data_IF_399713076489
#
_entry.id   IF_399713076489
#
_cell.length_a   1.000
_cell.length_b   1.000
_cell.length_c   1.000
_cell.angle_alpha   90.00
_cell.angle_beta   90.00
_cell.angle_gamma   90.00
#
_symmetry.space_group_name_H-M   'P 1'
#
loop_
_entity.id
_entity.type
_entity.pdbx_description
1 polymer ?
#
# COMPACT_ATOMS: atom_id res chain seq x y z
N UNK A 1 22.86 -12.70 29.61
CA UNK A 1 22.42 -13.51 28.28
C UNK A 1 21.18 -13.00 28.48
N UNK A 2 20.44 -12.47 27.49
CA UNK A 2 19.02 -12.12 27.66
C UNK A 2 17.47 -12.98 26.89
N UNK A 3 17.30 -13.68 27.66
CA UNK A 3 16.52 -14.81 27.14
C UNK A 3 15.68 -14.33 25.87
N UNK A 4 15.49 -15.38 24.95
CA UNK A 4 15.02 -14.68 23.36
C UNK A 4 14.06 -15.02 24.11
N UNK A 5 12.71 -13.83 24.24
CA UNK A 5 11.09 -13.49 24.45
C UNK A 5 11.04 -13.73 22.87
N UNK A 6 9.64 -14.45 22.61
CA UNK A 6 9.17 -14.97 21.27
C UNK A 6 8.37 -13.97 20.91
N UNK A 7 9.01 -13.24 20.27
CA UNK A 7 7.90 -12.03 19.50
C UNK A 7 7.11 -13.11 18.41
N UNK A 8 5.99 -12.82 18.52
CA UNK A 8 4.94 -13.33 17.64
C UNK A 8 4.70 -12.26 16.71
N UNK A 9 4.81 -11.64 15.80
CA UNK A 9 4.56 -10.80 14.91
C UNK A 9 2.65 -10.91 14.94
N UNK A 10 2.41 -10.55 15.76
CA UNK A 10 1.05 -9.92 15.63
C UNK A 10 0.31 -9.05 14.00
N UNK A 11 -0.36 -9.95 13.48
CA UNK A 11 -0.76 -9.26 12.54
C UNK A 11 -1.57 -8.10 13.17
N UNK A 12 -1.94 -7.22 12.20
CA UNK A 12 -2.87 -5.82 12.67
C UNK A 12 -4.37 -6.34 12.77
N UNK A 13 -4.99 -6.59 14.47
CA UNK A 13 -5.95 -7.40 15.04
C UNK A 13 -6.84 -6.59 13.54
N UNK A 14 -8.45 -7.51 13.57
CA UNK A 14 -9.58 -7.44 13.31
C UNK A 14 -10.46 -5.85 13.93
N UNK A 15 -10.00 -4.82 12.45
CA UNK A 15 -10.45 -3.29 12.67
C UNK A 15 -9.26 -2.17 12.83
N UNK A 16 -8.29 -2.99 13.01
CA UNK A 16 -6.91 -1.83 12.86
C UNK A 16 -7.02 -1.12 11.31
N UNK A 17 -6.60 -0.03 11.92
CA UNK A 17 -6.83 1.52 11.38
C UNK A 17 -5.58 1.96 10.45
N UNK A 18 -5.81 2.79 9.84
CA UNK A 18 -4.29 3.84 9.61
C UNK A 18 -4.83 5.39 10.67
N UNK A 19 -3.79 5.49 11.16
CA UNK A 19 -2.81 6.37 12.04
C UNK A 19 -2.41 7.93 11.49
N UNK A 20 -3.04 8.81 11.05
CA UNK A 20 -2.77 10.08 10.37
C UNK A 20 -2.05 10.74 11.86
N UNK A 21 -0.87 11.44 10.81
CA UNK A 21 -0.81 12.25 12.09
C UNK A 21 -0.02 14.00 11.18
N UNK A 22 -1.35 14.80 11.16
CA UNK A 22 -1.41 15.94 10.26
C UNK A 22 -0.37 17.28 10.72
N UNK A 23 -0.30 17.67 9.89
CA UNK A 23 0.54 19.26 10.01
C UNK A 23 0.14 20.13 10.74
N UNK A 24 -1.80 20.39 11.30
CA UNK A 24 -1.57 21.40 11.85
C UNK A 24 -1.47 22.10 13.45
N UNK A 25 -1.12 20.82 13.93
CA UNK A 25 -0.07 21.25 15.47
C UNK A 25 1.07 20.47 15.47
N UNK A 26 2.38 20.73 16.20
CA UNK A 26 3.38 20.03 16.76
C UNK A 26 2.40 18.97 17.54
N UNK A 27 2.99 17.80 16.96
CA UNK A 27 3.10 17.08 18.01
C UNK A 27 4.25 16.65 18.13
N UNK A 28 3.86 15.89 19.41
CA UNK A 28 5.34 14.58 20.21
C UNK A 28 4.49 12.91 20.14
N UNK A 29 5.24 12.05 19.60
CA UNK A 29 4.98 11.20 19.85
C UNK A 29 5.59 10.27 20.41
N UNK A 30 5.31 9.73 22.13
CA UNK A 30 6.05 8.73 22.38
C UNK A 30 4.89 7.41 22.58
N UNK A 31 5.28 6.77 23.74
CA UNK A 31 4.87 5.41 23.67
C UNK A 31 4.91 4.91 25.16
N UNK A 32 3.81 4.14 25.57
CA UNK A 32 3.67 2.62 26.31
C UNK A 32 4.06 1.40 26.02
N UNK A 33 3.84 0.62 26.23
CA UNK A 33 4.44 -0.71 26.40
C UNK A 33 3.11 -1.57 25.29
N UNK A 34 2.03 -0.91 25.62
CA UNK A 34 0.80 -1.11 24.55
C UNK A 34 -0.19 -0.03 23.45
N UNK A 35 0.41 0.95 23.74
CA UNK A 35 -0.29 1.98 22.38
C UNK A 35 0.93 3.11 22.63
N UNK A 36 0.83 3.79 21.44
CA UNK A 36 1.51 5.03 21.15
C UNK A 36 0.49 6.24 22.20
N UNK A 37 1.24 7.18 22.49
CA UNK A 37 0.79 8.38 22.81
C UNK A 37 1.27 9.71 22.23
N UNK A 38 0.32 10.29 21.53
CA UNK A 38 0.14 11.39 21.01
C UNK A 38 -0.09 12.76 21.99
N UNK A 39 1.43 13.86 22.24
CA UNK A 39 0.98 14.65 22.85
C UNK A 39 0.67 16.29 21.47
N UNK A 40 -0.32 16.77 22.14
CA UNK A 40 -0.06 18.19 20.99
C UNK A 40 0.04 19.37 22.09
N UNK A 41 0.43 20.66 21.39
CA UNK A 41 0.30 21.74 22.19
C UNK A 41 -0.38 22.24 22.83
N UNK A 42 -1.58 21.92 22.92
CA UNK A 42 -2.58 21.86 24.01
C UNK A 42 -2.52 21.16 24.69
N UNK A 43 -1.54 20.73 25.05
CA UNK A 43 -1.56 20.22 26.70
C UNK A 43 -2.36 18.55 26.39
N UNK A 44 -3.51 18.22 25.14
CA UNK A 44 -4.30 17.19 25.21
C UNK A 44 -3.23 15.86 24.72
N UNK A 45 -3.64 14.52 25.42
CA UNK A 45 -2.97 13.48 25.66
C UNK A 45 -3.68 12.59 24.78
N UNK A 46 -3.24 11.94 23.63
CA UNK A 46 -4.09 10.78 22.79
C UNK A 46 -3.45 9.44 23.07
N UNK A 47 -4.50 8.59 23.51
CA UNK A 47 -3.88 7.07 22.97
C UNK A 47 -3.95 6.21 22.10
N UNK A 48 -3.46 5.73 21.65
CA UNK A 48 -4.13 4.79 20.33
C UNK A 48 -2.83 3.47 20.28
N UNK A 49 -3.94 2.54 20.77
CA UNK A 49 -3.34 1.26 21.20
C UNK A 49 -3.12 0.26 19.93
N UNK A 50 -2.03 -0.31 20.09
CA UNK A 50 -0.95 -1.11 19.00
C UNK A 50 -1.45 -1.75 17.92
N UNK A 51 -2.91 -2.25 18.67
CA UNK A 51 -3.74 -3.68 17.76
C UNK A 51 -4.43 -3.09 17.28
N UNK A 52 -5.08 -1.61 17.56
CA UNK A 52 -6.00 -0.63 16.64
C UNK A 52 -5.19 -0.33 15.35
N UNK A 53 -3.81 -0.15 15.54
CA UNK A 53 -2.95 0.67 14.48
C UNK A 53 -2.21 -0.53 13.41
N UNK A 54 -2.90 -0.46 12.25
CA UNK A 54 -2.27 -0.59 11.16
C UNK A 54 -1.20 -0.20 10.09
N UNK A 55 -1.11 1.02 10.26
CA UNK A 55 0.14 1.43 9.91
C UNK A 55 0.02 3.06 9.98
N UNK A 56 1.06 3.84 10.23
CA UNK A 56 1.39 5.30 10.19
C UNK A 56 1.57 6.23 9.25
N UNK A 57 1.05 7.33 9.00
CA UNK A 57 1.25 8.25 7.68
C UNK A 57 1.55 9.92 8.82
N UNK A 58 2.55 9.76 9.08
CA UNK A 58 3.43 11.30 9.74
C UNK A 58 3.73 12.07 8.35
N UNK A 59 3.09 13.13 9.58
CA UNK A 59 3.93 14.36 8.62
C UNK A 59 5.36 14.69 9.10
N UNK A 60 6.11 15.38 8.67
CA UNK A 60 7.83 15.95 8.84
C UNK A 60 7.94 16.67 10.17
N UNK A 61 6.46 17.23 10.55
CA UNK A 61 6.70 18.38 11.57
C UNK A 61 6.37 17.42 12.86
N UNK A 62 5.80 16.09 12.72
CA UNK A 62 5.91 15.92 13.80
C UNK A 62 7.00 15.08 14.75
N UNK A 63 7.02 15.30 15.75
CA UNK A 63 8.62 14.73 16.66
C UNK A 63 8.40 13.39 17.11
N UNK A 64 8.99 12.33 16.80
CA UNK A 64 9.13 11.15 17.16
C UNK A 64 10.24 10.86 18.26
N UNK A 65 9.74 10.28 19.54
CA UNK A 65 10.67 9.63 19.84
C UNK A 65 11.37 8.00 19.74
N UNK A 66 12.32 7.92 19.70
CA UNK A 66 13.05 6.22 19.51
C UNK A 66 12.45 5.41 19.65
N UNK A 67 11.89 5.43 20.95
CA UNK A 67 11.16 4.38 21.69
C UNK A 67 9.74 4.13 21.15
N UNK A 68 9.13 5.11 20.34
CA UNK A 68 7.90 4.89 19.88
C UNK A 68 8.25 4.34 18.52
N UNK A 69 9.15 4.93 17.65
CA UNK A 69 9.50 4.45 16.58
C UNK A 69 9.88 2.94 16.52
N UNK A 70 11.00 2.19 17.70
CA UNK A 70 11.18 1.29 17.63
C UNK A 70 9.83 0.21 17.68
N UNK A 71 9.05 0.32 18.46
CA UNK A 71 8.25 0.18 19.46
C UNK A 71 6.68 -0.27 18.20
N UNK A 72 6.69 0.36 17.25
CA UNK A 72 5.64 0.50 16.07
C UNK A 72 6.76 -0.41 14.99
N UNK A 73 7.93 -0.16 14.77
CA UNK A 73 8.60 -1.76 14.09
C UNK A 73 8.26 -3.18 15.27
N UNK A 74 8.61 -2.89 15.77
CA UNK A 74 8.43 -4.45 16.78
C UNK A 74 7.01 -4.96 17.15
N UNK A 75 5.96 -4.28 16.37
CA UNK A 75 4.84 -4.44 16.42
C UNK A 75 4.48 -4.81 14.61
N UNK A 76 5.46 -4.68 13.91
CA UNK A 76 5.02 -4.77 12.73
C UNK A 76 4.55 -3.65 11.86
N UNK A 77 4.54 -2.30 12.79
CA UNK A 77 3.67 -1.36 12.22
C UNK A 77 4.88 -0.58 11.35
N UNK A 78 4.16 -0.04 9.98
CA UNK A 78 5.09 0.76 9.24
C UNK A 78 4.85 2.08 9.49
N UNK A 79 5.70 2.99 9.27
CA UNK A 79 5.52 4.27 9.05
C UNK A 79 5.99 4.63 7.90
N UNK A 80 5.31 5.80 7.37
CA UNK A 80 5.46 6.58 6.53
C UNK A 80 5.21 7.82 6.39
N UNK A 81 6.48 8.81 6.18
CA UNK A 81 6.60 10.05 6.36
C UNK A 81 5.90 11.23 5.08
N UNK A 82 5.27 11.80 5.13
CA UNK A 82 4.54 12.97 4.16
C UNK A 82 5.60 14.18 4.34
N UNK A 83 5.68 15.14 3.32
CA UNK A 83 5.79 16.69 3.54
C UNK A 83 4.34 17.37 3.80
N UNK A 84 4.17 18.40 3.52
CA UNK A 84 3.20 19.49 3.95
C UNK A 84 2.42 19.28 3.03
N UNK A 85 2.51 19.07 1.41
CA UNK A 85 2.59 18.76 0.22
C UNK A 85 1.36 17.38 0.25
N UNK A 86 1.86 16.81 1.27
CA UNK A 86 1.19 15.40 1.16
C UNK A 86 2.03 14.37 0.42
N UNK A 87 3.37 14.82 0.01
CA UNK A 87 3.88 13.99 -0.99
C UNK A 87 4.97 12.98 -0.11
N UNK A 88 5.09 11.86 -0.52
CA UNK A 88 5.24 10.71 0.32
C UNK A 88 7.53 11.23 -0.05
N UNK A 89 7.74 11.20 0.88
CA UNK A 89 9.22 11.37 1.61
C UNK A 89 10.17 9.95 1.70
N UNK A 90 9.73 9.05 2.61
CA UNK A 90 10.38 8.04 2.58
C UNK A 90 9.54 6.90 3.72
N UNK A 91 9.53 5.92 4.41
CA UNK A 91 8.63 4.67 4.84
C UNK A 91 9.98 4.27 5.50
N UNK A 92 9.78 3.80 7.08
CA UNK A 92 10.67 2.75 7.71
C UNK A 92 9.65 1.25 8.30
N UNK A 93 10.03 0.52 7.61
CA UNK A 93 9.15 -0.80 7.68
C UNK A 93 10.00 -1.39 8.88
N UNK A 94 9.22 -2.80 9.29
CA UNK A 94 9.85 -3.51 10.40
C UNK A 94 10.84 -4.55 9.66
N UNK A 95 11.79 -4.95 10.61
CA UNK A 95 12.84 -5.65 10.17
C UNK A 95 12.53 -7.17 10.47
N UNK A 96 11.94 -7.76 9.19
CA UNK A 96 12.00 -9.51 8.94
C UNK A 96 12.95 -10.11 9.25
N UNK A 97 13.11 -10.96 9.94
CA UNK A 97 14.54 -11.93 10.39
C UNK A 97 14.63 -12.86 9.50
N UNK A 98 13.33 -13.75 8.98
CA UNK A 98 13.78 -14.58 7.81
C UNK A 98 12.97 -14.02 6.74
N UNK A 99 13.16 -14.13 5.74
CA UNK A 99 13.01 -13.49 3.66
C UNK A 99 11.51 -14.91 3.89
N UNK A 100 10.77 -14.15 3.74
CA UNK A 100 9.54 -14.88 3.55
C UNK A 100 9.95 -15.92 2.07
N UNK A 101 9.34 -16.73 2.41
CA UNK A 101 9.20 -17.40 0.86
C UNK A 101 8.66 -16.85 -0.25
N UNK A 102 7.62 -15.61 -0.15
CA UNK A 102 7.39 -14.87 -1.36
C UNK A 102 8.19 -13.99 -2.01
N UNK A 103 9.48 -13.39 -0.65
CA UNK A 103 10.81 -12.42 -1.48
C UNK A 103 11.35 -13.20 -2.21
N UNK A 104 11.74 -14.37 -1.48
CA UNK A 104 12.93 -14.98 -2.46
C UNK A 104 12.51 -15.85 -4.09
N UNK A 105 11.25 -16.02 -3.78
CA UNK A 105 10.35 -16.37 -4.87
C UNK A 105 10.34 -15.47 -5.90
N UNK A 106 10.18 -14.21 -5.83
CA UNK A 106 9.98 -12.78 -6.68
C UNK A 106 11.67 -12.51 -7.13
N UNK A 107 12.04 -12.69 -5.93
CA UNK A 107 13.70 -12.43 -6.31
C UNK A 107 14.34 -12.94 -7.55
N UNK A 108 14.00 -14.29 -6.97
CA UNK A 108 15.04 -15.50 -7.95
C UNK A 108 13.90 -15.90 -9.42
N UNK A 109 12.71 -15.59 -9.20
CA UNK A 109 11.85 -14.92 -10.82
C UNK A 109 12.06 -14.17 -11.57
N UNK A 110 12.63 -12.58 -10.85
CA UNK A 110 12.83 -11.49 -11.36
C UNK A 110 14.57 -11.87 -12.09
N UNK A 111 15.29 -12.64 -11.90
CA UNK A 111 16.39 -12.69 -11.86
C UNK A 111 16.59 -13.64 -13.11
N UNK A 112 15.47 -14.30 -13.51
CA UNK A 112 15.11 -14.99 -14.59
C UNK A 112 15.51 -14.29 -15.86
N UNK A 113 16.09 -15.06 -17.34
CA UNK A 113 16.86 -13.88 -18.14
C UNK A 113 15.16 -13.04 -19.05
N UNK A 114 13.87 -13.71 -19.01
CA UNK A 114 12.53 -13.58 -19.43
C UNK A 114 11.97 -12.90 -17.86
N UNK A 115 12.29 -12.96 -16.63
CA UNK A 115 11.22 -12.51 -15.43
C UNK A 115 10.46 -11.31 -15.58
N UNK A 116 11.44 -10.25 -16.43
CA UNK A 116 10.89 -9.04 -16.16
C UNK A 116 9.62 -8.95 -17.41
N UNK A 117 9.59 -9.39 -18.31
CA UNK A 117 9.12 -9.83 -19.52
C UNK A 117 7.42 -10.73 -19.12
N UNK A 118 7.91 -11.37 -17.97
CA UNK A 118 6.98 -12.39 -17.61
C UNK A 118 6.57 -11.14 -16.38
N UNK A 119 6.64 -10.78 -15.80
CA UNK A 119 6.09 -9.44 -14.66
C UNK A 119 4.98 -9.03 -15.26
N UNK A 120 5.89 -8.30 -16.77
CA UNK A 120 4.69 -7.33 -17.14
C UNK A 120 3.60 -8.15 -17.88
N UNK A 121 3.44 -9.07 -18.20
CA UNK A 121 2.23 -10.16 -18.61
C UNK A 121 1.66 -10.40 -17.60
N UNK A 122 2.05 -10.42 -16.51
CA UNK A 122 1.35 -11.02 -15.54
C UNK A 122 0.49 -9.17 -15.00
N UNK A 123 1.14 -8.46 -14.93
CA UNK A 123 0.51 -7.08 -14.70
C UNK A 123 -0.80 -6.89 -15.66
N UNK A 124 -0.41 -7.23 -17.22
CA UNK A 124 -1.43 -6.97 -18.18
C UNK A 124 -2.51 -7.83 -17.96
N UNK A 125 -2.01 -8.70 -17.15
CA UNK A 125 -3.14 -10.07 -16.72
C UNK A 125 -4.32 -9.02 -15.77
N UNK A 126 -3.76 -8.55 -14.61
CA UNK A 126 -4.22 -7.95 -13.57
C UNK A 126 -4.86 -6.97 -14.15
N UNK A 127 -4.33 -6.01 -15.07
CA UNK A 127 -5.37 -5.02 -15.76
C UNK A 127 -6.43 -5.82 -16.47
N UNK A 128 -6.59 -6.41 -17.05
CA UNK A 128 -7.01 -7.14 -17.31
C UNK A 128 -8.70 -7.58 -16.71
N UNK A 129 -8.21 -8.15 -15.50
CA UNK A 129 -9.06 -8.68 -14.66
C UNK A 129 -9.71 -7.53 -14.11
N UNK A 130 -8.97 -6.32 -13.64
CA UNK A 130 -9.95 -5.09 -13.20
C UNK A 130 -10.71 -4.41 -14.19
N UNK A 131 -10.26 -4.59 -15.91
CA UNK A 131 -11.14 -3.80 -16.62
C UNK A 131 -12.45 -5.30 -16.87
N UNK A 132 -12.02 -6.45 -16.50
CA UNK A 132 -13.53 -7.39 -16.95
C UNK A 132 -14.60 -7.26 -15.84
N UNK A 133 -14.33 -7.31 -14.64
CA UNK A 133 -14.73 -6.73 -13.29
C UNK A 133 -15.70 -5.33 -13.31
N UNK A 134 -14.94 -4.58 -14.09
CA UNK A 134 -15.57 -3.31 -14.27
C UNK A 134 -16.76 -3.53 -15.29
N UNK A 135 -16.73 -3.85 -16.07
CA UNK A 135 -17.04 -4.67 -17.66
C UNK A 135 -18.62 -4.90 -16.55
N UNK A 136 -18.68 -6.02 -15.71
CA UNK A 136 -19.11 -6.76 -14.94
C UNK A 136 -20.71 -5.98 -14.28
N UNK A 137 -19.76 -4.94 -13.51
CA UNK A 137 -20.50 -3.83 -12.82
C UNK A 137 -21.75 -2.63 -13.64
N UNK A 138 -21.26 -2.75 -14.79
CA UNK A 138 -22.14 -1.85 -15.54
C UNK A 138 -23.64 -2.11 -16.24
N UNK A 139 -24.18 -1.57 -15.67
CA UNK A 139 -25.92 -1.82 -15.87
C UNK A 139 -26.63 -1.79 -17.56
N UNK A 140 -25.43 -1.04 -18.30
CA UNK A 140 -25.77 -1.03 -19.78
C UNK A 140 -24.79 -1.89 -20.24
N UNK A 141 -25.52 -2.17 -21.89
CA UNK A 141 -24.88 -3.20 -22.54
C UNK A 141 -23.19 -2.83 -23.01
N UNK A 142 -21.96 -2.57 -22.69
CA UNK A 142 -20.92 -2.18 -23.60
C UNK A 142 -20.55 -2.01 -24.60
N UNK A 143 -21.00 -1.52 -25.51
CA UNK A 143 -20.34 -1.37 -26.98
C UNK A 143 -19.28 -2.11 -27.25
N UNK A 144 -19.20 -3.39 -28.07
CA UNK A 144 -17.69 -3.62 -28.68
C UNK A 144 -16.97 -2.13 -28.64
N UNK A 145 -17.19 -1.54 -29.47
CA UNK A 145 -16.15 -0.05 -30.05
C UNK A 145 -15.53 0.49 -28.67
N UNK A 146 -16.32 0.66 -27.53
CA UNK A 146 -16.02 1.65 -26.20
C UNK A 146 -15.27 0.29 -25.38
N UNK A 147 -15.53 -1.25 -25.72
CA UNK A 147 -14.85 -2.06 -24.76
C UNK A 147 -13.61 -2.30 -25.22
N UNK A 148 -13.46 -2.70 -26.43
CA UNK A 148 -12.07 -2.26 -26.85
C UNK A 148 -10.98 -0.98 -26.87
N UNK A 149 -11.47 0.21 -27.53
CA UNK A 149 -11.24 1.32 -26.52
C UNK A 149 -10.53 1.54 -25.08
N UNK A 150 -11.24 0.82 -24.72
CA UNK A 150 -10.85 0.86 -22.55
C UNK A 150 -10.35 0.07 -22.73
N UNK A 151 -10.01 -1.32 -22.99
CA UNK A 151 -9.37 -1.79 -23.35
C UNK A 151 -7.57 -1.18 -23.77
N UNK A 152 -8.18 -0.92 -25.26
CA UNK A 152 -6.71 -0.41 -25.77
C UNK A 152 -5.84 0.88 -24.65
N UNK A 153 -6.73 1.83 -23.75
CA UNK A 153 -6.21 2.98 -23.30
C UNK A 153 -5.72 2.61 -21.74
N UNK A 154 -6.60 1.38 -21.00
CA UNK A 154 -6.15 0.71 -19.75
C UNK A 154 -5.09 -0.22 -19.59
N UNK A 155 -5.28 -1.19 -20.08
CA UNK A 155 -4.55 -2.48 -20.22
C UNK A 155 -3.09 -2.04 -21.05
N UNK A 156 -3.07 -1.94 -21.95
CA UNK A 156 -1.63 -1.39 -22.72
C UNK A 156 -1.67 -0.03 -22.90
N UNK A 157 -1.95 1.01 -22.93
CA UNK A 157 -0.87 2.53 -22.69
C UNK A 157 -1.19 3.01 -21.76
N UNK A 158 -1.87 1.88 -20.53
CA UNK A 158 -2.09 3.30 -19.17
C UNK A 158 -2.41 4.33 -18.59
N UNK A 159 -3.59 4.06 -19.60
CA UNK A 159 -4.39 5.74 -19.39
C UNK A 159 -5.09 5.24 -18.67
N UNK A 160 -5.57 6.51 -17.68
CA UNK A 160 -6.67 6.61 -16.93
C UNK A 160 -7.36 7.67 -16.83
N UNK A 161 -8.92 7.44 -16.79
CA UNK A 161 -9.48 8.88 -16.81
C UNK A 161 -9.06 10.06 -16.29
N UNK A 162 -8.93 9.84 -15.28
CA UNK A 162 -8.32 10.67 -13.73
C UNK A 162 -6.81 10.60 -13.53
N UNK A 163 -5.82 11.56 -13.58
CA UNK A 163 -4.51 11.15 -12.88
C UNK A 163 -4.92 10.88 -11.55
N UNK A 164 -4.07 10.37 -11.36
CA UNK A 164 -3.97 9.69 -9.54
C UNK A 164 -3.65 11.39 -8.86
N UNK A 165 -3.98 11.89 -7.90
CA UNK A 165 -3.89 13.18 -6.69
C UNK A 165 -2.53 12.69 -6.50
N UNK A 166 -1.90 13.67 -5.84
CA UNK A 166 -0.14 13.62 -5.17
C UNK A 166 -0.42 12.60 -4.04
N UNK A 167 -1.65 13.68 -3.15
CA UNK A 167 -1.49 13.31 -1.80
C UNK A 167 -2.51 11.68 -2.27
N UNK A 168 -3.09 11.36 -2.97
CA UNK A 168 -3.57 9.77 -2.97
C UNK A 168 -2.67 8.98 -3.04
N UNK A 169 -1.50 8.79 -4.05
CA UNK A 169 -0.68 8.68 -4.34
C UNK A 169 0.36 8.06 -3.55
N UNK A 170 0.35 9.43 -2.69
CA UNK A 170 1.32 9.18 -1.08
C UNK A 170 1.11 7.98 0.11
N UNK A 171 -0.81 8.04 0.14
CA UNK A 171 -1.21 6.70 0.60
C UNK A 171 -1.46 5.69 0.38
N UNK A 172 -1.42 5.53 -1.21
CA UNK A 172 -1.92 4.46 -2.52
C UNK A 172 -0.02 3.34 -1.61
N UNK A 173 0.84 4.64 -1.77
CA UNK A 173 1.95 4.03 -1.94
C UNK A 173 2.38 3.80 -0.29
N UNK A 174 2.11 4.04 0.60
CA UNK A 174 2.15 3.82 2.10
C UNK A 174 1.35 3.08 2.80
N UNK A 175 0.28 2.46 2.03
CA UNK A 175 -0.52 1.43 2.15
C UNK A 175 -0.16 0.04 1.18
N UNK A 176 0.42 -0.07 -0.15
CA UNK A 176 1.23 -0.99 -0.66
C UNK A 176 2.23 -1.49 0.24
N UNK A 177 2.87 -0.54 0.43
CA UNK A 177 4.65 -1.14 1.49
C UNK A 177 4.03 -1.33 2.45
N UNK A 178 3.03 -1.29 3.33
CA UNK A 178 2.51 -1.74 4.57
C UNK A 178 1.99 -2.86 4.45
N UNK A 179 1.57 -3.18 3.21
CA UNK A 179 1.01 -4.92 2.48
C UNK A 179 2.29 -5.59 2.17
N UNK A 180 2.97 -5.27 1.70
CA UNK A 180 4.19 -5.66 1.22
C UNK A 180 5.39 -6.58 1.79
N UNK A 181 5.53 -5.12 2.74
CA UNK A 181 6.04 -5.18 4.44
C UNK A 181 5.87 -6.42 4.94
N UNK A 182 4.09 -6.37 5.14
CA UNK A 182 3.38 -7.43 6.02
C UNK A 182 3.34 -8.89 5.43
N UNK A 183 3.61 -9.13 3.76
CA UNK A 183 3.66 -10.07 3.23
C UNK A 183 5.55 -10.41 2.79
N UNK A 184 6.41 -9.83 3.28
CA UNK A 184 7.59 -10.55 3.55
C UNK A 184 8.52 -9.93 2.54
N UNK A 185 7.87 -8.86 1.26
CA UNK A 185 8.81 -8.05 0.57
C UNK A 185 9.78 -6.99 0.91
N UNK A 186 10.83 -7.07 1.38
CA UNK A 186 11.57 -6.03 1.80
C UNK A 186 11.44 -5.16 0.68
N UNK A 187 11.58 -3.60 0.94
CA UNK A 187 12.02 -2.67 0.17
C UNK A 187 13.04 -2.42 -1.11
N UNK A 188 14.10 -3.15 -0.46
CA UNK A 188 15.58 -3.29 -1.30
C UNK A 188 14.62 -4.14 -2.54
N UNK A 189 14.08 -5.05 -2.53
CA UNK A 189 13.68 -5.78 -3.93
C UNK A 189 12.52 -5.17 -4.58
N UNK A 190 12.12 -3.66 -4.75
CA UNK A 190 11.36 -2.93 -5.36
C UNK A 190 12.33 -1.58 -5.86
N UNK A 191 13.55 -1.46 -5.66
CA UNK A 191 14.59 -0.76 -5.92
C UNK A 191 15.20 -1.24 -7.46
N UNK A 192 14.99 -1.62 -8.28
CA UNK A 192 15.27 -1.95 -9.44
C UNK A 192 16.19 -1.14 -9.99
N UNK A 193 17.89 -1.10 -9.84
CA UNK A 193 18.31 -0.48 -10.65
C UNK A 193 18.15 -0.61 -12.05
N UNK A 194 17.20 -1.20 -12.71
CA UNK A 194 16.89 -1.88 -13.81
C UNK A 194 15.27 -1.24 -13.86
N UNK A 195 15.02 -0.39 -15.03
CA UNK A 195 13.54 0.43 -15.48
C UNK A 195 12.56 -0.57 -15.24
N UNK A 196 12.64 -1.97 -15.63
CA UNK A 196 11.66 -2.97 -15.83
C UNK A 196 11.14 -3.36 -15.02
N UNK A 197 11.06 -2.71 -13.27
CA UNK A 197 9.88 -3.58 -12.78
C UNK A 197 9.88 -2.48 -11.51
N UNK A 198 8.74 -1.89 -10.84
CA UNK A 198 8.39 -1.16 -10.17
C UNK A 198 7.02 -1.57 -9.40
N UNK A 199 7.16 -2.57 -8.43
CA UNK A 199 6.49 -3.58 -8.01
C UNK A 199 5.48 -2.12 -7.09
N UNK A 200 6.03 -1.55 -6.49
CA UNK A 200 4.70 -0.59 -5.40
C UNK A 200 4.18 0.12 -6.02
N UNK A 201 4.89 1.14 -7.01
CA UNK A 201 4.31 1.87 -8.18
C UNK A 201 3.17 0.89 -9.22
N UNK A 202 3.78 -0.14 -9.29
CA UNK A 202 2.68 -0.99 -10.77
C UNK A 202 1.22 -1.10 -9.64
N UNK A 203 1.83 -2.21 -8.16
CA UNK A 203 0.45 -2.27 -7.29
C UNK A 203 -0.47 -1.05 -7.24
N UNK A 204 0.06 0.19 -6.93
CA UNK A 204 -0.67 1.72 -6.58
C UNK A 204 -1.40 1.64 -8.10
N UNK A 205 -1.04 2.17 -9.46
CA UNK A 205 -1.54 1.73 -10.36
C UNK A 205 -2.22 0.96 -10.41
N UNK A 206 -2.62 -0.45 -10.37
CA UNK A 206 -3.54 -1.51 -10.11
C UNK A 206 -4.74 -1.37 -9.07
N UNK A 207 -4.49 -0.46 -8.00
CA UNK A 207 -5.01 -0.01 -7.07
C UNK A 207 -5.87 1.03 -7.55
N UNK A 208 -5.35 2.20 -7.68
CA UNK A 208 -5.78 3.39 -8.63
C UNK A 208 -6.99 3.14 -9.83
N UNK A 209 -6.44 1.76 -10.35
CA UNK A 209 -6.93 1.31 -11.42
C UNK A 209 -8.58 1.13 -10.62
N UNK A 210 -8.72 0.20 -9.97
CA UNK A 210 -9.59 -0.42 -9.40
C UNK A 210 -10.81 0.50 -8.96
N UNK A 211 -10.29 1.63 -8.12
CA UNK A 211 -10.50 2.58 -7.29
C UNK A 211 -11.35 3.29 -8.59
N UNK A 212 -10.96 3.58 -9.72
CA UNK A 212 -11.28 4.87 -10.71
C UNK A 212 -12.68 4.41 -11.63
N UNK A 213 -12.28 2.62 -11.45
CA UNK A 213 -13.34 1.90 -12.35
C UNK A 213 -14.53 1.31 -11.70
N UNK A 214 -14.38 1.00 -10.27
CA UNK A 214 -15.26 0.47 -9.62
C UNK A 214 -16.38 1.31 -8.54
N UNK A 215 -15.29 2.54 -8.59
CA UNK A 215 -16.14 3.74 -7.44
C UNK A 215 -16.78 5.22 -8.59
N UNK A 216 -17.77 4.87 -9.04
CA UNK A 216 -18.33 6.32 -10.13
C UNK A 216 -17.74 7.79 -9.20
N UNK A 217 -17.82 7.31 -7.45
CA UNK A 217 -17.91 8.39 -6.83
C UNK A 217 -16.19 9.40 -6.79
N UNK A 218 -15.46 8.61 -7.41
CA UNK A 218 -13.97 9.61 -7.46
C UNK A 218 -13.89 10.86 -8.80
N UNK A 219 -15.42 10.50 -9.10
CA UNK A 219 -15.40 11.89 -9.94
C UNK A 219 -15.75 13.55 -9.64
N UNK A 220 -15.68 12.88 -8.38
CA UNK A 220 -16.20 14.69 -7.83
C UNK A 220 -15.50 14.65 -6.77
N UNK A 221 -14.28 13.78 -6.52
CA UNK A 221 -13.43 14.12 -5.26
C UNK A 221 -12.58 15.33 -5.80
N UNK A 222 -13.18 16.31 -6.10
CA UNK A 222 -12.10 17.43 -6.83
C UNK A 222 -11.75 18.25 -5.31
N UNK A 223 -12.42 18.40 -3.81
CA UNK A 223 -12.21 18.95 -2.92
C UNK A 223 -10.80 18.69 -2.43
N UNK A 224 -11.17 18.85 -1.08
CA UNK A 224 -10.12 18.72 0.01
C UNK A 224 -9.53 17.44 0.02
N UNK A 225 -7.76 17.83 0.90
CA UNK A 225 -6.95 16.52 1.07
C UNK A 225 -7.62 14.96 2.01
N UNK A 226 -8.48 15.96 2.60
CA UNK A 226 -9.23 15.22 4.03
C UNK A 226 -10.02 14.77 3.56
N UNK A 227 -10.66 14.98 2.19
CA UNK A 227 -12.03 14.14 1.64
C UNK A 227 -11.24 12.93 1.00
N UNK A 228 -10.20 13.22 0.27
CA UNK A 228 -9.58 12.18 -0.41
C UNK A 228 -9.11 11.23 0.47
N UNK A 229 -8.71 11.76 1.44
CA UNK A 229 -8.35 10.38 2.54
C UNK A 229 -9.40 9.68 3.15
N UNK A 230 -10.46 9.99 3.83
CA UNK A 230 -11.35 9.83 4.00
C UNK A 230 -11.99 8.81 2.94
N UNK A 231 -12.01 9.29 1.69
CA UNK A 231 -12.57 8.24 0.00
C UNK A 231 -11.84 6.86 0.12
N UNK A 232 -10.42 7.12 0.38
CA UNK A 232 -9.49 6.12 0.12
C UNK A 232 -9.57 4.98 1.63
N UNK A 233 -9.83 5.93 2.59
CA UNK A 233 -10.03 4.94 3.53
C UNK A 233 -11.42 4.08 3.29
N UNK A 234 -12.68 4.62 2.88
CA UNK A 234 -13.69 3.84 3.31
C UNK A 234 -13.71 3.30 1.56
N UNK A 235 -12.70 3.07 0.68
CA UNK A 235 -12.73 2.32 -0.22
C UNK A 235 -11.85 1.21 0.44
N UNK A 236 -10.16 1.31 0.88
CA UNK A 236 -9.53 0.37 1.70
C UNK A 236 -10.74 -0.51 2.77
N UNK A 237 -11.36 -0.07 3.44
CA UNK A 237 -12.59 -0.79 4.07
C UNK A 237 -13.53 -1.99 3.53
N UNK A 238 -13.41 -1.56 2.67
CA UNK A 238 -14.49 -2.34 1.41
C UNK A 238 -13.97 -3.46 1.13
N UNK A 239 -12.59 -2.76 0.14
CA UNK A 239 -12.05 -3.74 -0.68
C UNK A 239 -10.73 -4.08 -0.81
N UNK A 240 -9.93 -4.03 0.76
CA UNK A 240 -8.79 -4.16 1.22
C UNK A 240 -8.22 -5.52 0.49
N UNK A 241 -9.50 -6.18 0.70
CA UNK A 241 -8.81 -7.88 -0.12
C UNK A 241 -8.11 -7.61 -1.37
N UNK A 242 -8.37 -6.67 -1.90
CA UNK A 242 -7.81 -6.31 -3.64
C UNK A 242 -6.59 -6.75 -3.82
N UNK A 243 -5.87 -5.89 -2.85
CA UNK A 243 -4.74 -6.12 -2.92
C UNK A 243 -3.70 -7.29 -2.74
N UNK A 244 -4.36 -7.69 -1.48
CA UNK A 244 -3.98 -9.22 -1.07
C UNK A 244 -4.47 -10.24 -2.46
N UNK A 245 -4.73 -9.84 -3.25
CA UNK A 245 -5.27 -11.09 -4.29
C UNK A 245 -4.46 -10.81 -5.43
N UNK A 246 -4.06 -9.55 -5.30
CA UNK A 246 -2.64 -9.32 -6.51
C UNK A 246 -1.43 -9.91 -5.81
N UNK A 247 -1.51 -9.64 -4.56
CA UNK A 247 0.12 -10.22 -4.00
C UNK A 247 -0.26 -11.65 -3.97
N UNK A 248 -1.23 -12.46 -3.32
CA UNK A 248 -1.16 -13.83 -4.20
C UNK A 248 -1.04 -14.18 -5.11
N UNK A 249 -1.77 -13.66 -6.16
CA UNK A 249 -1.23 -13.90 -7.73
C UNK A 249 0.05 -13.96 -8.22
N UNK A 250 0.93 -12.82 -7.82
CA UNK A 250 2.08 -12.80 -8.34
C UNK A 250 2.71 -13.90 -7.35
N UNK A 251 2.76 -13.80 -6.10
CA UNK A 251 3.75 -15.07 -5.42
C UNK A 251 3.07 -16.73 -6.43
N UNK A 252 2.14 -16.76 -6.28
CA UNK A 252 1.81 -18.10 -7.32
C UNK A 252 2.59 -18.05 -8.59
N UNK A 253 1.99 -17.27 -9.62
CA UNK A 253 2.98 -16.61 -10.64
C UNK A 253 4.87 -17.05 -10.66
N UNK A 254 5.37 -16.51 -9.72
CA UNK A 254 6.46 -16.81 -9.18
C UNK A 254 6.94 -18.19 -8.59
N UNK A 255 6.22 -18.94 -8.11
CA UNK A 255 6.13 -19.81 -7.64
C UNK A 255 6.17 -21.27 -8.78
N UNK A 256 5.11 -20.85 -9.98
CA UNK A 256 5.50 -21.26 -10.77
C UNK A 256 6.59 -21.81 -11.67
N UNK A 257 7.49 -20.43 -11.76
CA UNK A 257 8.40 -20.48 -12.35
C UNK A 257 9.60 -21.57 -11.53
N UNK A 258 9.42 -21.77 -10.39
CA UNK A 258 10.20 -22.76 -9.98
C UNK A 258 10.27 -23.97 -9.98
N UNK A 259 9.41 -24.20 -10.49
CA UNK A 259 8.78 -25.89 -10.64
C UNK A 259 8.87 -26.41 -11.88
N UNK A 260 9.29 -25.34 -13.05
CA UNK A 260 9.56 -25.55 -14.55
C UNK A 260 10.96 -25.44 -14.83
#
# INVERSE_FOLDING_TARGET
MLSPSHYQSTAPGPGARALYLGTRDKKHIDCTAEALVVRNDRAQTLRYPLVRVARVVSSTVVDWSGAALALCLQHGIGISWVNTRGEALGTCYPHQRKYPPFASALELWLETPDGAERYQLWLRARRMDVLVRWGQTQTDTISPVKWEATKRDWVYARKFRQHLPSALRSHLLAYVGAQLAAHGAPPLLWDAETDAVDLDADLCELLWAEMNLCTGDLADATSTDKETIALFERWIARNGAALVLHLNSLYRTAMKAFKE
#
